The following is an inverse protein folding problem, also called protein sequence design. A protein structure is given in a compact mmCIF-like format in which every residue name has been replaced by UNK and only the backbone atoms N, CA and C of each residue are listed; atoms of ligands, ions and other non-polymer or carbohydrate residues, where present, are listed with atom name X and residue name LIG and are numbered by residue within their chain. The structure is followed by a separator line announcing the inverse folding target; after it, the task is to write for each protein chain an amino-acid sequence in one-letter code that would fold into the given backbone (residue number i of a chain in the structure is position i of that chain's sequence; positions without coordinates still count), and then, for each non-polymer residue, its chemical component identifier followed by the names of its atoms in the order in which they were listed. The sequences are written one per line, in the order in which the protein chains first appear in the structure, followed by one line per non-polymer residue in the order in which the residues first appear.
data_IF_718846647809
#
_entry.id   IF_718846647809
#
_cell.length_a   1.000
_cell.length_b   1.000
_cell.length_c   1.000
_cell.angle_alpha   90.00
_cell.angle_beta   90.00
_cell.angle_gamma   90.00
#
_symmetry.space_group_name_H-M   'P 1'
#
loop_
_entity.id
_entity.type
_entity.pdbx_description
1 polymer ?
#
# COMPACT_ATOMS: atom_id res chain seq x y z
N UNK A 1 -21.87 7.91 27.55
CA UNK A 1 -21.83 9.08 26.69
C UNK A 1 -23.21 8.37 25.81
N UNK A 2 -23.86 9.95 25.57
CA UNK A 2 -24.80 10.26 24.70
C UNK A 2 -24.79 9.24 23.14
N UNK A 3 -25.32 8.46 22.30
CA UNK A 3 -26.00 8.10 21.60
C UNK A 3 -26.34 9.30 20.51
N UNK A 4 -25.71 9.07 19.28
CA UNK A 4 -26.36 10.49 18.19
C UNK A 4 -26.65 9.64 17.37
N UNK A 5 -28.29 10.05 16.84
CA UNK A 5 -28.66 10.31 15.16
C UNK A 5 -29.09 11.67 15.34
N UNK A 6 -28.95 11.84 14.04
CA UNK A 6 -29.05 13.52 13.36
C UNK A 6 -28.79 14.37 14.13
N UNK A 7 -27.42 14.27 15.04
CA UNK A 7 -26.77 14.88 15.96
C UNK A 7 -27.79 15.20 17.31
N UNK A 8 -28.82 14.54 17.36
CA UNK A 8 -29.59 14.46 18.16
C UNK A 8 -29.36 13.00 19.11
N UNK A 9 -29.58 13.70 21.01
CA UNK A 9 -29.06 12.72 21.72
C UNK A 9 -30.32 11.18 22.04
N UNK A 10 -30.29 10.54 21.64
CA UNK A 10 -30.52 9.39 21.39
C UNK A 10 -30.50 8.36 22.52
N UNK A 11 -30.19 7.02 22.64
CA UNK A 11 -30.23 6.00 23.66
C UNK A 11 -28.67 5.85 24.20
N UNK A 12 -28.24 5.99 25.32
CA UNK A 12 -27.01 5.79 26.26
C UNK A 12 -25.71 4.74 25.23
N UNK A 13 -24.81 5.35 25.20
CA UNK A 13 -23.93 4.19 24.61
C UNK A 13 -22.38 4.30 25.60
N UNK A 14 -21.68 3.48 25.42
CA UNK A 14 -20.51 3.64 25.85
C UNK A 14 -19.05 3.98 25.00
N UNK A 15 -18.50 4.31 25.43
CA UNK A 15 -17.17 5.00 24.17
C UNK A 15 -16.59 3.95 23.45
N UNK A 16 -16.01 2.56 24.19
CA UNK A 16 -15.55 1.60 23.74
C UNK A 16 -16.46 0.90 23.08
N UNK A 17 -18.05 1.13 22.76
CA UNK A 17 -18.73 0.70 21.87
C UNK A 17 -18.89 1.58 20.33
N UNK A 18 -18.74 2.85 20.84
CA UNK A 18 -18.12 3.77 19.87
C UNK A 18 -16.41 3.48 19.07
N UNK A 19 -15.78 3.09 20.00
CA UNK A 19 -14.85 2.61 18.96
C UNK A 19 -14.89 1.26 18.85
N UNK A 20 -15.47 0.43 18.98
CA UNK A 20 -15.51 -0.83 18.45
C UNK A 20 -16.32 -0.18 16.83
N UNK A 21 -17.35 0.62 16.64
CA UNK A 21 -17.95 0.69 15.34
C UNK A 21 -16.64 1.19 14.04
N UNK A 22 -16.09 2.16 14.44
CA UNK A 22 -14.54 1.85 13.75
C UNK A 22 -14.02 0.69 13.60
N UNK A 23 -13.57 -0.15 14.88
CA UNK A 23 -13.05 -1.16 14.13
C UNK A 23 -13.78 -2.02 13.13
N UNK A 24 -15.02 -2.14 12.95
CA UNK A 24 -15.64 -2.76 11.95
C UNK A 24 -15.42 -2.32 10.79
N UNK A 25 -15.57 -0.84 10.38
CA UNK A 25 -15.34 0.18 9.43
C UNK A 25 -14.08 -0.61 8.51
N UNK A 26 -12.73 -0.45 9.83
CA UNK A 26 -11.57 -0.79 8.89
C UNK A 26 -11.54 -2.05 8.92
N UNK A 27 -12.17 -2.80 9.45
CA UNK A 27 -11.84 -4.49 9.67
C UNK A 27 -12.42 -4.77 7.29
N UNK A 28 -13.72 -3.87 7.26
CA UNK A 28 -13.51 -4.47 5.73
C UNK A 28 -13.02 -3.63 5.09
N UNK A 29 -12.68 -2.38 5.83
CA UNK A 29 -10.94 -1.52 4.42
C UNK A 29 -9.68 -2.73 4.04
N UNK A 30 -9.61 -3.48 5.66
CA UNK A 30 -8.40 -4.71 5.88
C UNK A 30 -9.15 -5.74 4.20
N UNK A 31 -10.30 -6.46 4.13
CA UNK A 31 -10.76 -7.53 3.56
C UNK A 31 -10.29 -6.59 1.93
N UNK A 32 -10.84 -5.62 1.96
CA UNK A 32 -10.86 -4.66 0.37
C UNK A 32 -9.33 -4.91 0.08
N UNK A 33 -8.55 -4.28 0.77
CA UNK A 33 -7.22 -4.96 0.48
C UNK A 33 -6.51 -5.82 0.19
N UNK A 34 -6.63 -7.00 1.02
CA UNK A 34 -6.39 -8.03 1.18
C UNK A 34 -6.82 -9.02 -0.40
N UNK A 35 -8.10 -8.61 -0.56
CA UNK A 35 -8.89 -9.13 -2.03
C UNK A 35 -8.27 -8.22 -2.66
N UNK A 36 -7.88 -7.14 -3.13
CA UNK A 36 -7.12 -6.27 -4.02
C UNK A 36 -6.09 -6.72 -4.32
N UNK A 37 -5.18 -7.09 -3.48
CA UNK A 37 -3.75 -7.53 -3.09
C UNK A 37 -3.86 -9.24 -3.73
N UNK A 38 -4.77 -9.82 -3.90
CA UNK A 38 -5.09 -11.29 -4.49
C UNK A 38 -4.76 -10.95 -5.89
N UNK A 39 -5.71 -9.78 -6.22
CA UNK A 39 -6.05 -9.85 -7.90
C UNK A 39 -4.52 -9.25 -8.33
N UNK A 40 -4.06 -8.23 -7.77
CA UNK A 40 -2.78 -8.11 -8.14
C UNK A 40 -1.77 -8.78 -8.27
N UNK A 41 -1.56 -9.41 -7.87
CA UNK A 41 -0.69 -10.51 -7.46
C UNK A 41 0.07 -11.48 -8.72
N UNK A 42 -0.47 -10.74 -10.08
CA UNK A 42 -0.28 -11.26 -11.39
C UNK A 42 0.80 -10.78 -11.84
N UNK A 43 1.91 -11.41 -12.46
CA UNK A 43 3.07 -10.63 -13.56
C UNK A 43 2.97 -10.13 -14.72
N UNK A 44 2.90 -9.10 -15.00
CA UNK A 44 3.14 -8.74 -16.49
C UNK A 44 4.22 -8.72 -17.06
N UNK A 45 5.42 -9.53 -16.35
CA UNK A 45 6.77 -9.37 -17.31
C UNK A 45 6.72 -10.48 -18.20
N UNK A 46 7.25 -10.34 -19.52
CA UNK A 46 7.52 -11.14 -20.59
C UNK A 46 6.56 -10.56 -21.92
N UNK A 47 5.20 -9.68 -21.42
CA UNK A 47 4.50 -9.53 -22.41
C UNK A 47 5.24 -8.14 -23.47
N UNK A 48 6.39 -7.72 -23.17
CA UNK A 48 6.43 -7.23 -24.46
C UNK A 48 5.86 -5.93 -24.46
N UNK A 49 6.02 -5.48 -25.39
CA UNK A 49 5.29 -3.76 -25.64
C UNK A 49 3.55 -4.26 -26.03
N UNK A 50 3.00 -5.21 -26.31
CA UNK A 50 1.96 -5.78 -26.50
C UNK A 50 1.70 -7.03 -26.88
N UNK A 51 2.59 -7.87 -27.49
CA UNK A 51 2.17 -9.22 -27.97
C UNK A 51 2.81 -10.00 -27.67
N UNK A 52 3.73 -9.91 -26.50
CA UNK A 52 4.42 -11.25 -26.01
C UNK A 52 6.15 -10.78 -26.56
N UNK A 53 7.44 -11.71 -25.70
CA UNK A 53 8.25 -11.15 -26.01
C UNK A 53 8.57 -12.22 -27.04
N UNK A 54 10.01 -11.77 -28.01
CA UNK A 54 10.55 -12.89 -29.10
C UNK A 54 11.04 -14.48 -28.33
N UNK A 55 11.29 -14.29 -27.39
CA UNK A 55 11.74 -15.30 -26.95
C UNK A 55 10.77 -16.15 -26.42
N UNK A 56 11.40 -17.37 -25.82
CA UNK A 56 10.36 -19.09 -25.55
C UNK A 56 10.46 -18.83 -23.76
N UNK A 57 10.75 -17.68 -23.23
CA UNK A 57 10.63 -17.42 -21.82
C UNK A 57 9.18 -18.44 -21.27
N UNK A 58 9.55 -19.15 -19.99
CA UNK A 58 9.02 -19.39 -18.70
C UNK A 58 8.68 -18.70 -18.20
N UNK A 59 6.89 -17.98 -18.27
CA UNK A 59 7.05 -16.83 -17.77
C UNK A 59 6.08 -17.04 -16.27
N UNK A 60 5.85 -18.16 -16.21
CA UNK A 60 5.65 -18.77 -14.62
C UNK A 60 6.98 -18.69 -13.62
N UNK A 61 7.79 -19.21 -14.01
CA UNK A 61 8.87 -19.55 -13.51
C UNK A 61 9.98 -17.95 -12.81
N UNK A 62 9.32 -17.05 -14.31
CA UNK A 62 9.72 -15.65 -14.10
C UNK A 62 8.60 -15.00 -13.04
N UNK A 63 7.81 -15.00 -12.59
CA UNK A 63 6.54 -14.67 -11.84
C UNK A 63 7.29 -15.46 -10.40
N UNK A 64 7.22 -16.31 -10.02
CA UNK A 64 8.11 -17.23 -9.06
C UNK A 64 9.10 -16.36 -8.53
N UNK A 65 10.21 -16.21 -9.48
CA UNK A 65 11.18 -15.09 -9.35
C UNK A 65 10.97 -13.69 -8.46
N UNK A 66 10.23 -13.48 -9.44
CA UNK A 66 9.88 -11.75 -8.66
C UNK A 66 8.80 -12.01 -7.04
N UNK A 67 8.72 -12.96 -7.12
CA UNK A 67 7.66 -13.14 -5.50
C UNK A 67 6.12 -13.19 -5.84
N UNK A 68 5.58 -12.73 -7.30
CA UNK A 68 4.24 -13.07 -7.89
C UNK A 68 3.36 -14.74 -7.68
N UNK A 69 2.33 -14.65 -8.08
CA UNK A 69 1.40 -15.96 -8.02
C UNK A 69 1.12 -16.57 -9.17
N UNK A 70 1.38 -15.80 -9.78
CA UNK A 70 1.48 -16.20 -11.13
C UNK A 70 1.85 -15.50 -12.35
N UNK A 71 1.63 -15.58 -13.88
CA UNK A 71 1.93 -15.05 -14.86
C UNK A 71 0.70 -14.38 -15.68
N UNK A 72 0.43 -13.06 -16.17
CA UNK A 72 -0.75 -12.77 -16.57
C UNK A 72 -0.81 -14.06 -17.93
N UNK A 73 -2.55 -13.92 -18.21
CA UNK A 73 -2.78 -14.98 -19.35
C UNK A 73 -3.23 -14.07 -20.96
N UNK A 74 -2.99 -12.98 -20.61
CA UNK A 74 -3.11 -12.21 -22.01
C UNK A 74 -2.03 -10.94 -22.20
N UNK A 75 -0.95 -10.58 -23.44
CA UNK A 75 -0.36 -9.70 -23.32
C UNK A 75 -0.69 -8.15 -23.47
N UNK A 76 -1.78 -8.25 -24.20
CA UNK A 76 -2.55 -6.75 -24.61
C UNK A 76 -3.15 -6.08 -23.40
N UNK A 77 -3.76 -7.05 -22.58
CA UNK A 77 -4.60 -6.94 -21.15
C UNK A 77 -3.25 -6.49 -19.67
N UNK A 78 -2.00 -7.12 -20.17
CA UNK A 78 -1.29 -6.97 -19.49
C UNK A 78 -0.28 -5.50 -19.42
N UNK A 79 -0.24 -5.15 -20.53
CA UNK A 79 0.44 -3.82 -20.86
C UNK A 79 -0.67 -2.53 -20.50
N UNK A 80 -1.55 -2.53 -20.79
CA UNK A 80 -2.90 -1.98 -20.68
C UNK A 80 -3.69 -1.75 -19.10
N UNK A 81 -3.51 -2.74 -18.46
CA UNK A 81 -4.30 -2.65 -17.13
C UNK A 81 -4.19 -1.73 -16.49
N UNK A 82 -4.85 -1.47 -16.12
CA UNK A 82 -4.89 -0.37 -14.44
C UNK A 82 -5.87 -0.50 -13.39
N UNK A 83 -6.81 -1.98 -13.25
CA UNK A 83 -8.02 -1.95 -12.55
C UNK A 83 -6.92 -1.99 -11.17
N UNK A 84 -6.00 -3.15 -10.97
CA UNK A 84 -5.68 -2.62 -9.73
C UNK A 84 -5.23 -1.36 -9.26
N UNK A 85 -4.97 -0.41 -9.79
CA UNK A 85 -4.79 1.27 -9.45
C UNK A 85 -5.71 1.46 -8.93
N UNK A 86 -7.28 1.44 -10.11
CA UNK A 86 -8.36 1.94 -9.59
C UNK A 86 -9.15 1.46 -8.66
N UNK A 87 -9.28 0.22 -8.39
CA UNK A 87 -9.35 -0.67 -7.08
C UNK A 87 -8.57 -0.41 -5.65
N UNK A 88 -6.73 0.00 -5.92
CA UNK A 88 -6.66 0.43 -4.60
C UNK A 88 -6.86 2.23 -4.51
N UNK A 89 -7.29 2.37 -5.55
CA UNK A 89 -8.12 4.23 -5.12
C UNK A 89 -9.18 4.07 -4.55
N UNK A 90 -10.16 3.33 -5.39
CA UNK A 90 -11.27 2.94 -4.70
C UNK A 90 -11.32 2.23 -2.84
N UNK A 91 -10.41 1.28 -2.52
CA UNK A 91 -10.18 1.03 -1.24
C UNK A 91 -9.85 1.87 -0.17
N UNK A 92 -9.05 2.87 -0.85
CA UNK A 92 -8.11 4.09 -0.26
C UNK A 92 -9.25 5.01 -0.05
N UNK A 93 -9.73 5.38 -1.01
CA UNK A 93 -11.33 6.63 -0.66
C UNK A 93 -11.82 5.35 0.17
N UNK A 94 -12.70 4.84 0.01
CA UNK A 94 -13.57 4.41 1.08
C UNK A 94 -13.16 3.87 2.77
N UNK A 95 -11.63 3.93 2.81
CA UNK A 95 -11.20 4.13 4.03
C UNK A 95 -11.19 5.62 4.27
N UNK A 96 -10.99 6.49 3.38
CA UNK A 96 -10.92 7.93 4.03
C UNK A 96 -12.21 8.44 4.54
N UNK A 97 -13.22 8.14 3.60
CA UNK A 97 -14.53 8.43 4.23
C UNK A 97 -14.63 7.72 5.52
N UNK A 98 -14.34 6.42 5.99
CA UNK A 98 -14.63 6.23 7.68
C UNK A 98 -13.81 6.84 8.59
N UNK A 99 -12.63 7.16 8.02
CA UNK A 99 -11.35 8.61 8.67
C UNK A 99 -12.06 9.72 8.75
N UNK A 100 -12.64 10.27 7.85
CA UNK A 100 -13.57 11.59 7.85
C UNK A 100 -14.41 11.73 8.99
N UNK A 101 -15.26 10.60 8.90
CA UNK A 101 -16.42 9.91 10.06
C UNK A 101 -15.58 9.66 11.12
N UNK A 102 -14.41 9.43 11.64
CA UNK A 102 -14.09 9.18 13.16
C UNK A 102 -13.26 10.00 13.42
N UNK A 103 -12.67 11.58 12.43
CA UNK A 103 -12.61 12.71 12.61
C UNK A 103 -13.58 13.50 12.82
N UNK A 104 -14.86 13.46 12.29
CA UNK A 104 -16.09 14.28 12.73
C UNK A 104 -16.49 14.18 13.99
N UNK A 105 -16.50 12.82 14.33
CA UNK A 105 -16.77 12.59 15.87
C UNK A 105 -16.27 12.92 17.09
N UNK A 106 -14.94 12.93 16.80
CA UNK A 106 -13.80 13.21 17.56
C UNK A 106 -13.98 15.01 17.50
N UNK A 107 -13.82 16.02 16.48
CA UNK A 107 -14.40 17.31 16.83
C UNK A 107 -15.40 17.57 17.15
N UNK A 108 -16.75 16.99 16.75
CA UNK A 108 -17.84 17.45 18.02
C UNK A 108 -17.49 16.71 19.44
N UNK A 109 -17.31 15.81 19.70
CA UNK A 109 -16.65 15.77 20.76
C UNK A 109 -15.57 16.00 21.98
N UNK A 110 -14.81 16.77 21.07
CA UNK A 110 -13.50 17.83 22.02
C UNK A 110 -14.09 19.42 22.32
N UNK A 111 -15.63 19.81 21.54
CA UNK A 111 -16.05 20.91 21.65
C UNK A 111 -16.05 21.12 22.90
N UNK A 112 -16.27 22.97 23.49
CA UNK A 112 -16.24 22.55 24.53
C UNK A 112 -17.84 22.43 24.99
N UNK A 113 -19.37 22.99 23.73
CA UNK A 113 -19.92 22.18 24.55
C UNK A 113 -20.31 21.14 24.57
N UNK A 114 -19.78 20.42 24.10
CA UNK A 114 -20.00 18.26 24.19
C UNK A 114 -18.63 18.12 25.76
N UNK A 115 -17.56 18.65 25.81
CA UNK A 115 -16.45 18.30 26.35
C UNK A 115 -16.53 16.32 26.75
N UNK A 116 -16.63 15.68 25.68
CA UNK A 116 -16.59 14.40 26.38
C UNK A 116 -15.22 13.62 25.82
N UNK A 117 -14.30 14.44 25.14
CA UNK A 117 -12.41 14.51 25.20
C UNK A 117 -11.66 15.56 25.45
N UNK A 118 -10.32 15.02 25.80
CA UNK A 118 -9.47 15.73 26.00
C UNK A 118 -8.48 15.57 25.09
N UNK A 119 -7.92 15.92 23.93
CA UNK A 119 -6.96 15.30 23.12
C UNK A 119 -5.63 16.09 23.30
N UNK A 120 -4.63 14.99 23.10
CA UNK A 120 -2.97 15.48 23.74
C UNK A 120 -2.39 16.25 23.18
N UNK A 121 -1.47 17.16 23.57
CA UNK A 121 -0.93 18.26 22.80
C UNK A 121 -0.06 17.81 21.77
N UNK A 122 0.35 16.59 21.55
CA UNK A 122 0.75 16.12 20.57
C UNK A 122 0.36 15.92 19.03
N UNK A 123 -0.98 15.81 19.21
CA UNK A 123 -2.04 15.77 18.01
C UNK A 123 -2.82 17.02 17.94
N UNK A 124 -2.72 18.64 18.59
CA UNK A 124 -3.37 19.41 18.83
C UNK A 124 -2.49 20.46 18.85
N UNK A 125 -2.56 21.80 18.29
CA UNK A 125 -2.58 23.22 18.39
C UNK A 125 -2.96 23.50 19.75
N UNK A 126 -2.35 24.66 20.13
CA UNK A 126 -3.18 25.56 21.61
C UNK A 126 -3.13 27.08 21.11
N UNK A 127 -3.56 28.10 21.65
CA UNK A 127 -3.17 29.67 21.84
C UNK A 127 -2.21 29.23 23.12
N UNK A 128 -1.05 30.13 23.12
CA UNK A 128 -0.66 30.75 24.27
C UNK A 128 -1.31 31.31 25.36
N UNK A 129 -2.61 32.00 25.16
CA UNK A 129 -3.34 32.89 25.59
C UNK A 129 -4.80 32.04 26.30
N UNK A 130 -5.04 30.89 25.45
CA UNK A 130 -6.49 29.83 26.00
C UNK A 130 -5.72 28.24 25.92
N UNK A 131 -5.27 27.86 27.35
CA UNK A 131 -4.38 26.74 27.29
C UNK A 131 -5.45 25.99 26.59
N UNK A 132 -7.15 26.12 27.73
CA UNK A 132 -7.44 25.00 27.52
C UNK A 132 -8.77 25.24 26.00
N UNK A 133 -7.93 25.85 25.04
CA UNK A 133 -8.61 25.35 23.91
C UNK A 133 -7.54 24.78 23.05
N UNK A 134 -8.09 23.96 22.51
CA UNK A 134 -7.28 22.46 21.96
C UNK A 134 -7.75 22.64 20.18
N UNK A 135 -7.25 22.63 19.36
CA UNK A 135 -7.66 22.61 18.46
C UNK A 135 -7.24 21.38 17.58
N UNK A 136 -8.43 20.27 17.49
CA UNK A 136 -8.40 19.19 16.56
C UNK A 136 -7.49 18.75 15.38
N UNK A 137 -6.38 19.62 14.90
CA UNK A 137 -5.90 19.98 13.92
C UNK A 137 -5.47 18.55 13.22
N UNK A 138 -5.09 17.79 13.64
CA UNK A 138 -4.79 16.58 13.44
C UNK A 138 -5.59 15.73 12.84
N UNK A 139 -7.27 15.84 13.18
CA UNK A 139 -8.45 15.34 12.88
C UNK A 139 -9.11 16.36 11.60
N UNK A 140 -8.78 17.38 11.73
CA UNK A 140 -9.68 18.57 10.27
C UNK A 140 -8.88 18.13 9.38
N UNK A 141 -7.65 18.32 9.24
CA UNK A 141 -6.88 17.22 8.70
C UNK A 141 -6.97 16.16 7.45
N UNK A 142 -7.55 15.05 8.65
CA UNK A 142 -7.47 13.63 8.10
C UNK A 142 -8.93 14.34 7.46
N UNK A 143 -9.59 14.73 7.80
CA UNK A 143 -10.92 14.92 7.26
C UNK A 143 -10.98 15.50 6.06
N UNK A 144 -10.25 17.09 5.90
CA UNK A 144 -9.54 17.52 4.96
C UNK A 144 -9.27 16.91 3.67
N UNK A 145 -8.37 15.69 3.81
CA UNK A 145 -7.41 15.07 2.85
C UNK A 145 -8.49 13.89 2.04
N UNK A 146 -9.46 13.70 2.76
CA UNK A 146 -10.71 12.88 2.22
C UNK A 146 -11.11 13.28 0.47
N UNK A 147 -11.28 14.56 0.63
CA UNK A 147 -11.43 15.16 -1.04
C UNK A 147 -10.42 15.14 -2.00
N UNK A 148 -9.38 14.84 -1.36
CA UNK A 148 -7.99 14.80 -2.61
C UNK A 148 -7.79 13.45 -2.86
N UNK A 149 -8.38 12.50 -1.80
CA UNK A 149 -8.60 11.16 -2.29
C UNK A 149 -9.24 10.57 -3.27
N UNK A 150 -10.40 11.16 -2.68
CA UNK A 150 -11.61 11.32 -4.27
C UNK A 150 -11.03 11.73 -5.56
N UNK A 151 -10.52 12.99 -5.45
CA UNK A 151 -10.03 13.62 -7.08
C UNK A 151 -9.24 12.84 -7.62
N UNK A 152 -8.18 12.40 -6.66
CA UNK A 152 -7.46 10.50 -7.12
C UNK A 152 -8.08 10.01 -8.20
N UNK A 153 -9.36 9.14 -7.53
CA UNK A 153 -10.08 8.11 -7.97
C UNK A 153 -10.69 8.80 -9.38
N UNK A 154 -11.46 9.77 -9.09
CA UNK A 154 -12.24 10.57 -10.38
C UNK A 154 -11.16 10.87 -11.89
N UNK A 155 -10.09 11.09 -11.40
CA UNK A 155 -8.95 11.45 -11.96
C UNK A 155 -8.42 9.81 -12.86
N UNK A 156 -8.15 9.45 -12.16
CA UNK A 156 -7.78 7.73 -12.65
C UNK A 156 -8.49 7.04 -13.46
N UNK A 157 -9.95 7.18 -13.03
CA UNK A 157 -11.00 6.85 -14.03
C UNK A 157 -11.56 7.80 -14.97
N UNK A 158 -11.14 8.82 -15.32
CA UNK A 158 -10.79 9.43 -16.55
C UNK A 158 -10.31 9.49 -17.18
N UNK A 159 -9.05 8.86 -17.08
CA UNK A 159 -7.38 9.00 -17.35
C UNK A 159 -7.06 7.93 -17.68
N UNK A 160 -7.75 6.69 -18.57
CA UNK A 160 -7.06 5.91 -19.07
C UNK A 160 -6.24 6.15 -20.44
N UNK A 161 -5.72 7.39 -20.58
CA UNK A 161 -4.67 7.75 -21.22
C UNK A 161 -3.40 8.25 -20.24
N UNK A 162 -2.48 7.65 -19.82
CA UNK A 162 -1.32 8.47 -19.38
C UNK A 162 -0.83 9.42 -18.35
N UNK A 163 -1.40 8.64 -17.17
CA UNK A 163 -0.74 9.64 -15.98
C UNK A 163 -0.05 8.89 -15.09
N UNK A 164 1.16 9.27 -14.89
CA UNK A 164 2.22 8.64 -14.65
C UNK A 164 2.46 8.75 -13.16
N UNK A 165 1.29 9.75 -12.66
CA UNK A 165 1.68 9.86 -11.00
C UNK A 165 0.68 8.75 -10.18
N UNK A 166 -0.35 8.39 -11.14
CA UNK A 166 -1.64 7.08 -10.40
C UNK A 166 -0.63 5.87 -10.52
N UNK A 167 0.28 5.49 -11.24
CA UNK A 167 1.20 4.28 -11.27
C UNK A 167 2.23 4.51 -10.32
N UNK A 168 2.74 5.67 -10.45
CA UNK A 168 3.71 5.99 -9.21
C UNK A 168 3.60 5.65 -7.70
N UNK A 169 2.11 6.22 -7.67
CA UNK A 169 1.69 5.98 -5.89
C UNK A 169 0.93 4.38 -5.94
N UNK A 170 0.21 3.83 -6.98
CA UNK A 170 -0.39 2.35 -6.95
C UNK A 170 1.69 1.46 -6.46
N UNK A 171 2.44 1.89 -7.82
CA UNK A 171 3.74 0.75 -7.72
C UNK A 171 4.51 1.14 -6.54
N UNK A 172 4.42 2.41 -5.51
CA UNK A 172 4.86 2.30 -4.96
C UNK A 172 4.11 1.81 -3.01
N UNK A 173 2.91 2.00 -3.22
CA UNK A 173 2.26 1.10 -2.05
C UNK A 173 2.45 -0.26 -2.48
N UNK A 174 2.61 -0.62 -3.83
CA UNK A 174 2.81 -2.66 -4.06
C UNK A 174 4.28 -2.24 -3.23
N UNK A 175 5.72 -1.65 -3.73
CA UNK A 175 6.92 -2.10 -3.03
C UNK A 175 6.67 -1.96 -1.44
N UNK A 176 6.13 -0.95 -1.00
CA UNK A 176 6.36 -1.10 0.06
C UNK A 176 5.31 -1.88 0.90
N UNK A 177 4.01 -2.65 0.71
CA UNK A 177 3.57 -3.34 1.00
C UNK A 177 4.14 -4.97 0.80
N UNK A 178 4.64 -5.24 0.16
CA UNK A 178 5.91 -6.71 0.02
C UNK A 178 6.81 -6.27 0.14
N UNK A 179 7.54 -5.10 0.77
CA UNK A 179 8.73 -4.99 2.06
C UNK A 179 7.97 -5.19 3.00
N UNK A 180 6.72 -4.91 3.93
CA UNK A 180 6.29 -4.98 5.13
C UNK A 180 5.95 -6.43 5.46
N UNK A 181 4.94 -7.54 4.37
CA UNK A 181 5.01 -8.80 4.28
C UNK A 181 6.34 -9.40 4.80
N UNK A 182 7.59 -9.46 3.69
CA UNK A 182 8.70 -9.71 4.07
C UNK A 182 9.44 -9.78 5.65
N UNK A 183 9.17 -8.84 6.10
CA UNK A 183 9.42 -8.31 7.32
C UNK A 183 8.39 -9.00 8.05
N UNK A 184 7.44 -8.70 8.43
CA UNK A 184 6.44 -9.63 8.89
C UNK A 184 6.42 -10.98 9.20
N UNK A 185 6.79 -11.84 8.45
CA UNK A 185 6.74 -13.25 7.94
C UNK A 185 8.39 -13.59 8.56
N UNK A 186 8.99 -12.70 8.29
CA UNK A 186 10.81 -12.80 8.86
C UNK A 186 10.65 -12.98 10.74
N UNK A 187 10.01 -12.00 11.03
CA UNK A 187 10.12 -11.64 12.57
C UNK A 187 8.84 -12.74 13.21
N UNK A 188 8.10 -13.27 12.39
CA UNK A 188 7.18 -14.80 12.83
C UNK A 188 7.98 -15.34 12.63
N UNK A 189 8.96 -15.71 12.07
CA UNK A 189 9.67 -17.24 11.54
C UNK A 189 10.90 -17.50 13.00
N UNK A 190 11.42 -15.51 12.89
CA UNK A 190 12.27 -16.00 14.08
C UNK A 190 11.80 -16.13 15.93
N UNK A 191 10.72 -15.41 15.86
CA UNK A 191 10.14 -16.27 16.73
C UNK A 191 9.26 -17.29 16.91
N UNK A 192 9.16 -18.29 16.08
CA UNK A 192 8.66 -19.68 15.92
C UNK A 192 9.97 -20.41 15.39
N UNK A 193 11.22 -19.93 15.72
CA UNK A 193 12.51 -20.64 15.87
C UNK A 193 12.37 -21.07 14.15
N UNK A 194 11.92 -21.38 13.57
CA UNK A 194 12.41 -21.65 12.35
C UNK A 194 13.27 -21.17 11.49
N UNK A 195 13.99 -21.70 10.62
CA UNK A 195 15.05 -21.75 9.82
C UNK A 195 14.88 -20.86 8.46
N UNK A 196 15.82 -20.13 8.30
CA UNK A 196 15.65 -18.71 7.21
C UNK A 196 15.94 -19.63 5.95
N UNK A 197 15.25 -19.21 4.82
CA UNK A 197 15.85 -19.94 3.41
C UNK A 197 17.12 -19.55 3.21
N UNK A 198 17.67 -20.86 3.23
CA UNK A 198 19.11 -20.94 2.54
C UNK A 198 19.18 -20.68 1.11
N UNK A 199 19.99 -19.59 0.76
CA UNK A 199 20.62 -19.52 -0.54
C UNK A 199 21.76 -20.46 -0.72
N UNK A 200 21.61 -21.62 -2.01
CA UNK A 200 22.38 -22.54 -2.84
C UNK A 200 24.06 -21.47 -2.29
N UNK A 201 24.48 -22.58 -1.56
CA UNK A 201 26.35 -22.50 -1.03
C UNK A 201 27.18 -21.71 -2.34
N UNK A 202 27.69 -21.17 -2.19
CA UNK A 202 29.40 -20.19 -2.77
C UNK A 202 30.11 -21.23 -1.65
N UNK A 203 30.91 -22.69 -2.63
CA UNK A 203 31.55 -23.25 -2.11
C UNK A 203 32.95 -22.30 -2.26
N UNK A 204 33.89 -22.18 -1.08
CA UNK A 204 34.80 -21.74 -1.03
C UNK A 204 35.83 -22.51 -1.93
N UNK A 205 36.63 -22.75 -2.92
CA UNK A 205 37.96 -22.86 -3.44
C UNK A 205 39.40 -22.40 -3.04
N UNK A 206 39.87 -21.99 -2.33
CA UNK A 206 40.97 -21.64 -1.55
C UNK A 206 42.48 -22.15 -2.60
N UNK A 207 42.92 -21.56 -3.14
CA UNK A 207 44.41 -21.39 -3.53
C UNK A 207 44.91 -22.55 -4.00
N UNK A 208 45.10 -22.21 -5.80
CA UNK A 208 46.84 -21.89 -6.17
C UNK A 208 47.14 -21.60 -7.45
N UNK A 209 48.31 -20.63 -7.35
CA UNK A 209 48.76 -20.02 -8.49
C UNK A 209 49.54 -20.75 -8.96
N UNK A 210 49.18 -20.76 -10.37
CA UNK A 210 50.72 -21.10 -12.07
C UNK A 210 49.93 -20.45 -13.08
N UNK A 211 51.01 -19.57 -13.74
CA UNK A 211 51.60 -19.33 -14.96
C UNK A 211 50.53 -19.52 -16.29
N UNK A 212 50.65 -18.19 -16.79
CA UNK A 212 50.90 -17.98 -18.55
C UNK A 212 51.98 -18.39 -18.86
N UNK A 213 51.75 -18.43 -20.32
CA UNK A 213 51.58 -17.73 -21.52
C UNK A 213 51.03 -18.04 -22.54
N UNK A 214 50.72 -17.05 -23.30
CA UNK A 214 50.68 -16.61 -25.00
C UNK A 214 49.37 -16.52 -25.65
N UNK A 215 49.83 -15.79 -26.63
CA UNK A 215 48.78 -15.77 -27.92
C UNK A 215 47.39 -15.70 -28.25
N UNK A 216 46.97 -14.82 -28.54
CA UNK A 216 46.84 -13.99 -29.91
C UNK A 216 46.19 -13.38 -30.70
N UNK A 217 46.39 -12.15 -31.39
CA UNK A 217 45.18 -11.20 -32.06
C UNK A 217 43.93 -10.67 -31.71
N UNK A 218 43.84 -9.44 -31.39
CA UNK A 218 43.23 -8.95 -32.16
C UNK A 218 42.46 -8.60 -32.90
N UNK A 219 41.87 -7.83 -32.96
CA UNK A 219 40.44 -7.26 -34.37
C UNK A 219 39.19 -7.43 -34.51
N UNK A 220 38.43 -5.94 -34.82
CA UNK A 220 37.27 -5.58 -35.68
C UNK A 220 36.17 -5.96 -35.25
N UNK A 221 35.35 -5.06 -34.71
CA UNK A 221 34.59 -3.89 -35.55
C UNK A 221 32.89 -4.40 -36.40
N UNK A 222 32.22 -3.74 -35.27
CA UNK A 222 30.53 -2.98 -35.57
C UNK A 222 29.63 -3.83 -37.29
N UNK A 223 28.53 -3.26 -36.90
CA UNK A 223 27.63 -3.87 -37.14
C UNK A 223 26.30 -5.55 -37.24
N UNK A 224 25.72 -5.42 -37.27
CA UNK A 224 24.18 -4.81 -37.29
C UNK A 224 23.46 -4.03 -36.10
#
# INVERSE_FOLDING_TARGET
MPGYTHLQRAQPVTFAHWCLAYVEMLARDESRLQDALKRLDVSPLGCGALAGTAYEIDREQLAGWLGFASATRNSLDSVSDRDHVLELLSAAAIGMVHLSRFAEDLIFFNTGEAGFVELSDRVTSGSSLMPQKKNPDALELIRGKCGRVFKKIHGAGGVNRHDDDAERFAAGLQQRYAGRQRRSVRRARYLAGLPAYGGAGAGRHSGETSALPGSGAAGLLQRY
#
